data_IF_304787863406
#
_entry.id   IF_304787863406
#
_cell.length_a   1.000
_cell.length_b   1.000
_cell.length_c   1.000
_cell.angle_alpha   90.00
_cell.angle_beta   90.00
_cell.angle_gamma   90.00
#
_symmetry.space_group_name_H-M   'P 1'
#
loop_
_entity.id
_entity.type
_entity.pdbx_description
1 polymer ?
#
# COMPACT_ATOMS: atom_id res chain seq x y z
N UNK A 1 4.19 7.59 -27.04
CA UNK A 1 3.71 8.24 -25.10
C UNK A 1 3.83 7.48 -24.39
N UNK A 2 4.58 7.69 -23.62
CA UNK A 2 4.81 7.07 -22.15
C UNK A 2 3.78 7.54 -21.19
N UNK A 3 4.46 7.01 -19.79
CA UNK A 3 3.69 7.04 -18.63
C UNK A 3 4.84 6.97 -17.40
N UNK A 4 4.46 8.04 -16.65
CA UNK A 4 5.67 8.24 -15.54
C UNK A 4 4.87 8.69 -14.37
N UNK A 5 5.64 8.50 -12.77
CA UNK A 5 5.24 9.31 -11.73
C UNK A 5 5.66 10.72 -11.74
N UNK A 6 5.28 11.83 -11.93
CA UNK A 6 5.12 13.18 -11.91
C UNK A 6 5.06 13.54 -10.51
N UNK A 7 4.33 12.89 -9.33
CA UNK A 7 4.90 13.59 -8.09
C UNK A 7 4.25 12.43 -7.13
N UNK A 8 4.23 12.65 -5.58
CA UNK A 8 4.33 11.82 -5.05
C UNK A 8 3.84 12.62 -3.88
N UNK A 9 3.16 11.84 -2.57
CA UNK A 9 2.57 12.64 -1.63
C UNK A 9 2.26 11.23 -0.68
N UNK A 10 2.40 11.71 0.74
CA UNK A 10 1.85 10.84 1.81
C UNK A 10 1.63 11.29 3.01
N UNK A 11 0.59 10.84 3.83
CA UNK A 11 0.01 11.19 4.79
C UNK A 11 -0.04 10.18 5.77
N UNK A 12 0.10 10.71 7.28
CA UNK A 12 0.02 9.42 8.44
C UNK A 12 -0.63 10.28 9.25
N UNK A 13 -1.79 9.61 10.35
CA UNK A 13 -2.30 10.26 11.13
C UNK A 13 -1.05 10.90 12.59
N UNK A 14 -1.59 11.90 13.01
CA UNK A 14 -0.83 12.84 14.36
C UNK A 14 -0.10 11.67 15.09
N UNK A 15 -1.65 11.01 15.92
CA UNK A 15 -1.51 10.09 17.31
C UNK A 15 -0.61 8.83 16.34
N UNK A 16 0.33 8.63 17.78
CA UNK A 16 1.37 7.62 18.16
C UNK A 16 0.71 6.91 19.32
N UNK A 17 0.73 5.39 18.40
CA UNK A 17 0.52 4.33 19.49
C UNK A 17 2.04 3.60 19.78
N UNK A 18 2.70 3.61 20.81
CA UNK A 18 3.76 2.92 21.37
C UNK A 18 3.89 1.56 21.71
N UNK A 19 4.70 0.70 21.61
CA UNK A 19 4.91 -0.83 22.15
C UNK A 19 4.30 -0.51 23.83
N UNK A 20 4.95 0.34 24.23
CA UNK A 20 4.50 0.31 26.07
C UNK A 20 3.27 0.48 26.37
N UNK A 21 2.71 1.38 25.40
CA UNK A 21 0.95 1.61 25.75
C UNK A 21 0.29 0.15 24.84
N UNK A 22 0.94 -0.81 24.64
CA UNK A 22 0.70 -1.85 23.90
C UNK A 22 0.35 -3.10 24.89
N UNK A 23 1.69 -3.14 25.59
CA UNK A 23 1.88 -3.43 27.00
C UNK A 23 0.98 -3.67 28.38
N UNK A 24 0.04 -2.39 27.92
CA UNK A 24 -0.39 -2.16 29.12
C UNK A 24 -1.56 -3.11 28.97
N UNK A 25 -2.22 -3.56 27.42
CA UNK A 25 -3.73 -4.09 26.92
C UNK A 25 -3.22 -5.50 27.01
N UNK A 26 -2.45 -6.21 26.63
CA UNK A 26 -1.97 -7.40 26.42
C UNK A 26 -0.59 -8.04 26.94
N UNK A 27 -0.35 -9.10 26.76
CA UNK A 27 0.58 -9.84 27.34
C UNK A 27 1.82 -9.85 26.59
N UNK A 28 2.63 -8.51 26.34
CA UNK A 28 3.85 -7.92 25.42
C UNK A 28 4.83 -7.57 26.05
N UNK A 29 6.29 -6.88 25.57
CA UNK A 29 6.98 -5.84 25.64
C UNK A 29 7.39 -4.94 24.37
N UNK A 30 7.85 -3.93 24.91
CA UNK A 30 8.59 -3.35 24.15
C UNK A 30 9.79 -3.85 23.21
N UNK A 31 10.57 -4.82 23.72
CA UNK A 31 11.70 -4.86 23.29
C UNK A 31 11.26 -6.48 22.53
N UNK A 32 10.02 -7.59 23.20
CA UNK A 32 9.77 -8.27 22.43
C UNK A 32 8.83 -8.01 20.44
N UNK A 33 8.25 -6.45 20.83
CA UNK A 33 7.22 -6.52 19.39
C UNK A 33 8.78 -5.98 18.53
N UNK A 34 9.57 -4.86 18.97
CA UNK A 34 10.31 -5.28 18.30
C UNK A 34 12.03 -5.64 17.81
N UNK A 35 11.73 -6.56 18.68
CA UNK A 35 12.92 -7.59 18.07
C UNK A 35 12.36 -8.53 16.82
N UNK A 36 10.98 -8.78 17.11
CA UNK A 36 10.15 -9.71 15.84
C UNK A 36 9.77 -8.88 15.37
N UNK A 37 9.57 -7.86 15.03
CA UNK A 37 8.89 -7.33 13.99
C UNK A 37 9.68 -6.16 13.29
N UNK A 38 10.31 -5.42 14.11
CA UNK A 38 11.33 -4.33 14.22
C UNK A 38 10.26 -2.77 14.36
N UNK A 39 9.03 -3.33 14.56
CA UNK A 39 8.18 -1.93 14.96
C UNK A 39 8.52 -1.41 16.35
N UNK A 40 8.75 -0.04 16.16
CA UNK A 40 8.81 0.24 17.46
C UNK A 40 7.87 1.64 17.28
N UNK A 41 7.10 1.89 17.13
CA UNK A 41 6.13 2.53 17.06
C UNK A 41 4.80 2.71 15.99
N UNK A 42 3.72 3.12 15.87
CA UNK A 42 2.78 3.19 14.27
C UNK A 42 1.78 4.21 14.86
N UNK A 43 1.30 4.50 13.79
CA UNK A 43 0.54 5.89 13.41
C UNK A 43 -1.21 5.42 13.53
N UNK A 44 -1.97 5.77 14.32
CA UNK A 44 -3.58 5.63 14.02
C UNK A 44 -4.32 6.54 14.22
N UNK A 45 -5.00 6.81 13.69
CA UNK A 45 -6.16 7.75 12.90
C UNK A 45 -7.42 7.71 13.81
N UNK A 46 -7.58 9.18 14.00
CA UNK A 46 -8.56 9.65 14.83
C UNK A 46 -10.13 8.37 14.84
N UNK A 47 -10.86 9.02 15.42
CA UNK A 47 -12.43 8.44 15.55
C UNK A 47 -13.22 8.97 14.49
N UNK A 48 -13.06 10.27 14.28
CA UNK A 48 -13.85 10.99 12.92
C UNK A 48 -12.62 10.90 11.62
N UNK A 49 -11.26 10.42 11.40
CA UNK A 49 -10.55 9.99 10.08
C UNK A 49 -10.50 9.13 9.61
N UNK A 50 -11.06 9.27 8.68
CA UNK A 50 -11.26 7.89 7.66
C UNK A 50 -10.35 7.59 6.90
N UNK A 51 -10.46 6.74 6.04
CA UNK A 51 -9.54 6.60 5.13
C UNK A 51 -9.31 7.34 3.78
N UNK A 52 -10.30 7.69 3.53
CA UNK A 52 -10.86 9.08 2.30
C UNK A 52 -10.60 10.57 2.80
N UNK A 53 -10.21 10.69 4.43
CA UNK A 53 -9.85 12.08 4.99
C UNK A 53 -7.79 11.97 4.74
N UNK A 54 -7.37 10.88 5.20
CA UNK A 54 -6.16 10.78 4.80
C UNK A 54 -5.36 10.76 3.53
N UNK A 55 -6.29 10.12 2.70
CA UNK A 55 -6.08 10.01 1.47
C UNK A 55 -6.23 11.46 1.03
N UNK A 56 -7.52 12.07 0.52
CA UNK A 56 -6.82 13.62 0.34
C UNK A 56 -5.86 14.48 0.71
N UNK A 57 -5.69 14.29 2.30
CA UNK A 57 -4.54 14.94 2.43
C UNK A 57 -2.84 14.22 1.53
N UNK A 58 -2.78 13.27 1.71
CA UNK A 58 -1.73 12.39 0.95
C UNK A 58 -2.08 12.89 -1.16
N UNK A 59 -2.91 12.80 -1.09
CA UNK A 59 -3.55 13.45 -2.68
C UNK A 59 -3.09 14.86 -2.85
N UNK A 60 -3.36 15.92 -2.11
CA UNK A 60 -3.11 17.09 -2.32
C UNK A 60 -1.18 17.48 -1.98
N UNK A 61 -0.96 16.62 -1.19
CA UNK A 61 0.54 16.51 -1.20
C UNK A 61 0.96 16.48 -2.63
N UNK A 62 0.82 15.17 -3.01
CA UNK A 62 0.93 14.49 -4.19
C UNK A 62 0.95 15.63 -5.04
N UNK A 63 -0.46 16.48 -5.40
CA UNK A 63 -0.90 16.84 -6.42
C UNK A 63 0.49 18.28 -6.64
N UNK A 64 0.50 18.91 -5.08
CA UNK A 64 1.41 20.17 -5.09
C UNK A 64 3.19 19.39 -5.51
N UNK A 65 3.40 18.59 -5.49
CA UNK A 65 4.61 17.86 -5.49
C UNK A 65 4.85 18.12 -6.81
N UNK A 66 3.56 17.25 -7.90
CA UNK A 66 3.80 17.30 -9.57
C UNK A 66 3.60 18.67 -10.10
N UNK A 67 3.38 19.52 -9.25
CA UNK A 67 2.54 21.20 -9.70
C UNK A 67 1.66 20.93 -11.04
N UNK A 68 0.54 20.61 -10.67
CA UNK A 68 -0.33 20.07 -10.94
C UNK A 68 -1.74 20.32 -10.27
N UNK A 69 -2.58 21.11 -10.96
CA UNK A 69 -3.61 21.41 -10.38
C UNK A 69 -4.92 20.07 -10.29
N UNK A 70 -5.64 20.17 -9.41
CA UNK A 70 -6.59 19.45 -8.70
C UNK A 70 -7.62 19.13 -9.86
N UNK A 71 -8.04 20.14 -10.82
CA UNK A 71 -9.02 20.14 -11.56
C UNK A 71 -8.24 19.70 -12.95
N UNK A 72 -7.10 19.53 -12.96
CA UNK A 72 -6.32 18.57 -14.50
C UNK A 72 -6.40 17.16 -14.02
N UNK A 73 -7.08 16.45 -13.29
CA UNK A 73 -6.91 15.04 -12.38
C UNK A 73 -8.17 14.60 -13.84
N UNK A 74 -7.41 13.15 -14.48
CA UNK A 74 -8.39 12.84 -14.90
C UNK A 74 -9.54 11.59 -14.96
N UNK A 75 -8.79 10.90 -13.77
CA UNK A 75 -9.27 9.50 -13.14
C UNK A 75 -8.68 9.64 -11.66
N UNK A 76 -9.26 8.89 -10.88
CA UNK A 76 -8.98 9.22 -9.60
C UNK A 76 -8.48 7.25 -9.18
N UNK A 77 -7.69 6.20 -9.00
CA UNK A 77 -7.92 4.75 -8.41
C UNK A 77 -7.87 4.92 -7.58
N UNK A 78 -8.47 4.23 -6.18
CA UNK A 78 -7.87 4.19 -4.92
C UNK A 78 -7.66 2.78 -4.51
N UNK A 79 -6.49 2.31 -4.12
CA UNK A 79 -6.17 0.75 -3.20
C UNK A 79 -6.64 1.12 -1.94
N UNK A 80 -7.74 0.46 -1.29
CA UNK A 80 -7.75 0.20 0.22
C UNK A 80 -8.70 -1.30 0.61
N UNK A 81 -8.84 -1.77 1.29
CA UNK A 81 -9.26 -2.96 2.17
C UNK A 81 -9.88 -2.84 3.42
N UNK A 82 -10.09 -1.23 3.83
CA UNK A 82 -10.61 -0.47 5.17
C UNK A 82 -11.42 0.33 4.63
N UNK A 83 -12.56 0.51 4.05
CA UNK A 83 -12.97 1.10 2.88
C UNK A 83 -14.21 1.99 4.40
N UNK A 84 -14.50 3.77 3.92
CA UNK A 84 -14.90 4.40 4.70
C UNK A 84 -16.28 3.88 4.99
N UNK A 85 -16.87 3.08 4.25
CA UNK A 85 -18.15 2.42 4.27
C UNK A 85 -18.20 1.26 3.18
N UNK A 86 -19.27 0.39 2.91
CA UNK A 86 -19.21 -0.67 2.14
C UNK A 86 -19.48 0.10 0.37
N UNK A 87 -20.60 0.95 0.69
CA UNK A 87 -20.76 2.03 -0.58
C UNK A 87 -21.17 3.52 -0.21
N UNK A 88 -20.56 4.57 -1.08
CA UNK A 88 -19.60 4.37 -2.86
C UNK A 88 -18.49 3.90 -2.20
N UNK A 89 -17.71 3.61 -3.48
CA UNK A 89 -16.37 3.79 -3.30
C UNK A 89 -15.95 4.94 -2.57
N UNK A 90 -14.83 4.45 -1.95
CA UNK A 90 -13.45 5.69 -1.42
C UNK A 90 -13.25 6.44 -2.16
N UNK A 91 -13.02 6.55 -3.37
CA UNK A 91 -12.76 6.98 -4.16
C UNK A 91 -13.44 8.10 -4.68
N UNK A 92 -14.66 7.92 -4.89
CA UNK A 92 -15.48 9.11 -5.11
C UNK A 92 -15.64 9.80 -3.82
N UNK A 93 -15.62 9.33 -2.20
CA UNK A 93 -15.64 10.35 -1.08
C UNK A 93 -14.12 10.97 -1.26
N UNK A 94 -13.21 10.78 -1.74
CA UNK A 94 -12.26 11.24 -2.24
C UNK A 94 -12.36 12.34 -3.08
N UNK A 95 -12.99 12.04 -4.27
CA UNK A 95 -13.55 13.18 -5.41
C UNK A 95 -14.11 14.14 -4.90
N UNK A 96 -15.35 14.15 -4.45
CA UNK A 96 -16.30 15.01 -3.16
C UNK A 96 -15.03 15.83 -2.71
N UNK A 97 -14.11 15.03 -1.56
CA UNK A 97 -13.59 16.24 -1.15
C UNK A 97 -11.95 17.19 -1.58
N UNK A 98 -12.16 16.70 -2.29
CA UNK A 98 -11.17 17.21 -3.50
C UNK A 98 -11.97 18.29 -4.14
N UNK A 99 -12.99 18.40 -4.20
CA UNK A 99 -13.80 19.35 -4.74
C UNK A 99 -13.63 19.39 -6.31
N UNK A 100 -13.74 17.98 -7.31
CA UNK A 100 -13.55 17.63 -8.37
C UNK A 100 -14.68 17.50 -8.66
N UNK A 101 -15.27 18.61 -9.65
CA UNK A 101 -16.52 18.61 -10.26
C UNK A 101 -16.97 17.29 -11.19
N UNK A 102 -18.35 17.21 -10.75
CA UNK A 102 -18.82 16.27 -11.83
C UNK A 102 -18.64 15.75 -13.31
N UNK A 103 -18.57 14.65 -13.51
CA UNK A 103 -18.63 14.13 -15.23
C UNK A 103 -16.92 14.44 -16.10
N UNK A 104 -16.43 14.39 -15.42
CA UNK A 104 -14.85 15.00 -15.83
C UNK A 104 -13.39 13.50 -15.32
N UNK A 105 -13.92 13.37 -13.88
CA UNK A 105 -12.95 12.79 -13.16
C UNK A 105 -13.66 11.33 -13.24
N UNK A 106 -13.57 9.94 -13.39
CA UNK A 106 -14.23 8.65 -13.03
C UNK A 106 -13.12 8.10 -11.52
N UNK A 107 -14.14 7.77 -10.75
CA UNK A 107 -13.14 7.63 -9.75
C UNK A 107 -13.59 5.78 -9.01
N UNK A 108 -13.08 5.26 -9.12
CA UNK A 108 -12.85 3.25 -8.44
C UNK A 108 -12.22 2.95 -7.41
N UNK A 109 -12.38 2.16 -6.58
CA UNK A 109 -11.56 1.60 -5.90
C UNK A 109 -11.18 0.01 -6.71
N UNK A 110 -10.05 -0.17 -6.29
CA UNK A 110 -8.94 -1.68 -6.16
C UNK A 110 -9.08 -2.01 -4.80
N UNK A 111 -9.55 -3.50 -4.87
CA UNK A 111 -9.30 -4.09 -3.62
C UNK A 111 -8.31 -5.36 -4.15
N UNK A 112 -6.94 -5.39 -3.13
CA UNK A 112 -6.30 -6.96 -3.58
C UNK A 112 -5.05 -6.18 -2.26
N UNK A 113 -6.12 -5.96 -0.97
CA UNK A 113 -5.05 -5.79 0.25
C UNK A 113 -3.66 -5.14 0.08
N UNK A 114 -2.81 -5.40 0.82
CA UNK A 114 -1.48 -4.53 0.64
C UNK A 114 -0.79 -4.90 -0.62
N UNK A 115 -1.31 -5.73 -1.32
CA UNK A 115 -0.73 -5.39 -3.24
C UNK A 115 -1.78 -4.45 -3.92
N UNK A 116 -2.78 -3.86 -3.46
CA UNK A 116 -3.58 -3.18 -4.16
C UNK A 116 -2.90 -2.14 -4.63
N UNK A 117 -2.19 -1.56 -4.17
CA UNK A 117 -1.29 -0.09 -4.83
C UNK A 117 -0.77 -0.38 -6.20
N UNK A 118 -0.05 -1.65 -5.63
CA UNK A 118 0.64 -2.04 -7.44
C UNK A 118 -0.54 -2.44 -8.52
N UNK A 119 -1.54 -3.24 -7.71
CA UNK A 119 -2.51 -3.78 -9.01
C UNK A 119 -3.21 -2.25 -9.18
N UNK A 120 -3.50 -1.23 -8.33
CA UNK A 120 -4.03 -0.18 -9.05
C UNK A 120 -3.16 0.52 -9.86
N UNK A 121 -1.91 0.85 -9.53
CA UNK A 121 -0.79 1.39 -10.73
C UNK A 121 -0.99 0.80 -12.02
N UNK A 122 -1.33 -0.79 -12.13
CA UNK A 122 -0.95 -1.63 -13.48
C UNK A 122 -2.48 -0.93 -14.38
N UNK A 123 -3.61 -1.01 -13.47
CA UNK A 123 -4.97 -0.85 -13.98
C UNK A 123 -5.23 0.79 -14.56
N UNK A 124 -4.13 1.98 -13.81
CA UNK A 124 -4.26 3.39 -13.93
C UNK A 124 -3.35 3.14 -15.16
N UNK A 125 -2.15 2.60 -15.07
CA UNK A 125 -1.46 2.86 -16.72
C UNK A 125 -2.16 1.82 -17.44
N UNK A 126 -2.79 1.00 -17.46
CA UNK A 126 -3.58 0.17 -18.49
C UNK A 126 -4.81 1.40 -19.11
N UNK A 127 -5.45 1.75 -18.52
CA UNK A 127 -6.31 3.01 -18.94
C UNK A 127 -5.44 4.25 -19.65
N UNK A 128 -4.40 4.47 -18.90
CA UNK A 128 -4.04 5.74 -19.91
C UNK A 128 -3.24 5.33 -20.96
N UNK A 129 -2.81 4.00 -21.04
CA UNK A 129 -2.34 3.48 -22.67
C UNK A 129 -3.57 3.00 -23.78
N UNK A 130 -4.56 2.77 -23.22
CA UNK A 130 -5.47 2.64 -23.78
C UNK A 130 -6.73 3.97 -24.56
N UNK A 131 -6.68 4.65 -23.45
CA UNK A 131 -7.04 5.86 -23.99
C UNK A 131 -6.17 6.98 -24.04
N UNK A 132 -5.19 7.90 -24.51
CA UNK A 132 -4.29 8.49 -24.17
C UNK A 132 -5.12 9.52 -24.42
N UNK A 133 -5.69 10.16 -25.19
CA UNK A 133 -6.60 11.89 -24.99
C UNK A 133 -7.26 12.28 -23.83
N UNK A 134 -7.63 11.12 -23.67
CA UNK A 134 -8.60 10.78 -22.31
C UNK A 134 -7.92 11.15 -20.81
N UNK A 135 -7.30 10.20 -20.80
CA UNK A 135 -6.11 10.19 -19.11
C UNK A 135 -5.54 10.31 -19.29
N UNK A 136 -4.70 11.68 -19.19
CA UNK A 136 -3.20 12.12 -19.18
C UNK A 136 -2.75 12.31 -17.68
N UNK A 137 -3.88 12.39 -16.90
CA UNK A 137 -3.09 12.73 -15.24
C UNK A 137 -3.77 11.84 -14.34
N UNK A 138 -3.22 10.68 -14.03
CA UNK A 138 -4.05 9.75 -13.18
C UNK A 138 -3.45 9.67 -11.61
N UNK A 139 -4.90 9.89 -10.88
CA UNK A 139 -4.31 10.18 -9.31
C UNK A 139 -4.44 8.78 -8.55
N UNK A 140 -3.55 7.86 -7.98
CA UNK A 140 -3.40 6.55 -7.50
C UNK A 140 -3.20 6.58 -6.28
N UNK A 141 -4.26 5.76 -5.72
CA UNK A 141 -3.92 6.34 -4.15
C UNK A 141 -4.22 4.82 -3.32
N UNK A 142 -2.79 4.47 -2.19
CA UNK A 142 -3.37 3.70 -1.38
C UNK A 142 -3.61 4.32 0.18
N UNK A 143 -4.43 3.56 0.53
CA UNK A 143 -5.21 4.20 1.71
C UNK A 143 -5.70 3.13 2.60
N UNK A 144 -5.07 3.01 3.99
CA UNK A 144 -5.96 2.24 5.14
C UNK A 144 -6.04 2.76 6.38
N UNK A 145 -6.98 2.09 7.61
CA UNK A 145 -6.91 2.87 8.58
C UNK A 145 -7.58 1.24 9.21
N UNK A 146 -6.35 0.29 9.38
CA UNK A 146 -6.26 -1.12 10.02
C UNK A 146 -6.55 -0.95 11.40
N UNK A 147 -6.41 0.30 11.86
CA UNK A 147 -6.45 0.02 13.22
C UNK A 147 -7.89 0.08 13.85
N UNK A 148 -9.00 0.15 12.79
CA UNK A 148 -10.33 0.25 13.02
C UNK A 148 -10.89 -1.27 13.03
N UNK A 149 -10.57 -2.10 12.28
CA UNK A 149 -10.53 -3.14 12.52
C UNK A 149 -9.62 -4.18 13.19
N UNK A 150 -8.91 -4.35 13.67
CA UNK A 150 -8.11 -4.92 14.50
C UNK A 150 -9.01 -5.02 15.97
N UNK A 151 -9.05 -6.37 15.96
CA UNK A 151 -9.58 -6.83 17.86
C UNK A 151 -7.83 -6.37 19.12
N UNK A 152 -7.61 -5.27 19.11
CA UNK A 152 -6.78 -4.67 20.09
C UNK A 152 -6.35 -5.73 21.17
N UNK A 153 -6.94 -7.01 21.63
CA UNK A 153 -6.81 -7.43 22.73
C UNK A 153 -6.58 -9.29 22.23
N UNK A 154 -5.80 -9.05 20.64
CA UNK A 154 -4.79 -10.12 20.14
C UNK A 154 -4.01 -9.78 19.98
N UNK A 155 -3.29 -10.05 21.32
CA UNK A 155 -2.00 -10.07 21.68
C UNK A 155 -0.71 -11.11 19.84
N UNK A 156 -1.45 -11.45 18.89
CA UNK A 156 -1.18 -12.01 17.59
C UNK A 156 -1.24 -11.11 16.52
N UNK A 157 -2.01 -10.06 16.42
CA UNK A 157 -2.59 -8.90 15.28
C UNK A 157 -2.08 -7.55 15.83
N UNK A 158 -2.59 -7.12 17.45
CA UNK A 158 -2.55 -5.70 17.38
C UNK A 158 -1.98 -5.09 17.65
N UNK A 159 -0.59 -5.39 17.17
CA UNK A 159 0.85 -4.97 17.52
C UNK A 159 1.32 -4.57 15.81
N UNK A 160 1.20 -5.37 15.04
CA UNK A 160 1.20 -4.58 13.69
C UNK A 160 1.09 -3.39 12.81
N UNK A 161 -0.09 -3.20 12.41
CA UNK A 161 -0.83 -2.22 11.73
C UNK A 161 -0.97 -1.08 12.54
N UNK A 162 -0.51 0.21 11.50
CA UNK A 162 -0.87 1.98 11.47
C UNK A 162 -1.98 2.12 10.76
N UNK A 163 -2.03 3.02 10.60
CA UNK A 163 -3.07 3.32 9.25
C UNK A 163 -2.56 5.09 8.44
N UNK A 164 -2.89 4.81 7.41
CA UNK A 164 -2.01 6.22 6.65
C UNK A 164 -2.44 6.11 4.72
N UNK A 165 -2.17 6.82 4.14
CA UNK A 165 -2.29 7.02 2.90
C UNK A 165 -1.17 7.60 2.24
N UNK A 166 -1.19 7.24 0.88
CA UNK A 166 0.35 7.87 -0.08
C UNK A 166 -0.74 7.83 -1.37
N UNK A 167 0.12 8.56 -2.07
CA UNK A 167 -0.76 8.96 -3.39
C UNK A 167 0.38 9.15 -4.44
N UNK A 168 0.20 8.67 -5.84
CA UNK A 168 0.92 9.14 -6.66
C UNK A 168 0.15 9.77 -7.94
N UNK A 169 0.78 10.80 -8.53
CA UNK A 169 0.28 11.36 -9.81
C UNK A 169 0.83 10.68 -10.94
N UNK A 170 0.24 9.98 -11.82
CA UNK A 170 0.83 9.33 -12.76
C UNK A 170 0.48 10.66 -13.95
N UNK A 171 1.77 10.70 -15.32
CA UNK A 171 1.11 12.06 -15.89
C UNK A 171 2.07 11.00 -17.07
N UNK A 172 0.86 11.18 -18.20
CA UNK A 172 1.52 10.73 -19.89
C UNK A 172 2.59 11.97 -19.97
N UNK A 173 3.50 11.08 -20.95
CA UNK A 173 4.43 11.73 -21.48
C UNK A 173 4.81 11.75 -23.02
N UNK A 174 5.35 12.82 -23.43
CA UNK A 174 5.42 13.23 -24.86
C UNK A 174 7.02 12.79 -25.69
N UNK A 175 7.04 12.17 -26.23
CA UNK A 175 8.55 11.92 -26.55
C UNK A 175 9.24 11.08 -26.28
N UNK A 176 8.69 10.21 -25.42
CA UNK A 176 9.04 8.91 -24.78
C UNK A 176 8.27 7.79 -24.36
N UNK A 177 8.57 6.21 -24.51
CA UNK A 177 7.61 5.14 -24.39
C UNK A 177 8.09 4.33 -23.12
N UNK A 178 8.33 5.19 -22.15
CA UNK A 178 8.39 5.03 -20.52
C UNK A 178 7.53 4.51 -20.00
N UNK A 179 7.12 3.44 -19.02
CA UNK A 179 5.84 2.76 -18.80
C UNK A 179 6.70 2.16 -17.68
N UNK A 180 5.84 1.57 -16.78
CA UNK A 180 5.99 0.56 -16.32
C UNK A 180 5.35 -1.00 -16.73
N UNK A 181 6.48 -1.74 -15.94
CA UNK A 181 6.06 -3.42 -16.25
C UNK A 181 5.74 -4.03 -14.80
N UNK A 182 4.70 -4.79 -14.89
CA UNK A 182 4.03 -5.29 -14.33
C UNK A 182 4.16 -7.07 -14.11
N UNK A 183 4.91 -7.27 -13.04
CA UNK A 183 3.96 -9.01 -12.69
C UNK A 183 2.89 -9.19 -11.76
N UNK A 184 1.92 -9.56 -12.06
CA UNK A 184 0.96 -9.30 -10.93
C UNK A 184 0.43 -11.12 -10.74
N UNK A 185 0.06 -11.56 -9.56
CA UNK A 185 -0.44 -12.84 -9.05
C UNK A 185 -1.34 -12.88 -7.95
N UNK A 186 -1.68 -14.42 -8.03
CA UNK A 186 -3.00 -14.44 -6.85
C UNK A 186 -3.24 -15.96 -6.76
N UNK A 187 -3.24 -16.39 -5.38
CA UNK A 187 -3.78 -17.19 -5.00
C UNK A 187 -5.28 -17.71 -4.05
N UNK A 188 -5.84 -18.18 -4.94
CA UNK A 188 -7.23 -17.93 -3.70
C UNK A 188 -7.41 -18.74 -2.78
N UNK A 189 -6.21 -20.20 -2.48
CA UNK A 189 -6.54 -21.29 -1.73
C UNK A 189 -5.79 -20.98 -0.51
N UNK A 190 -4.85 -19.25 -0.78
CA UNK A 190 -5.00 -19.30 0.97
C UNK A 190 -5.34 -17.72 1.33
N UNK A 191 -6.61 -18.00 0.84
CA UNK A 191 -7.71 -16.93 1.58
C UNK A 191 -7.56 -16.48 2.66
N UNK A 192 -7.54 -17.85 3.67
CA UNK A 192 -8.14 -17.40 5.34
C UNK A 192 -6.69 -17.24 6.13
N UNK A 193 -5.84 -17.04 5.04
CA UNK A 193 -4.13 -16.93 5.98
C UNK A 193 -4.29 -15.34 6.69
N UNK A 194 -5.26 -14.56 5.48
CA UNK A 194 -5.39 -13.38 5.98
C UNK A 194 -6.75 -13.05 5.74
N UNK A 195 -7.53 -12.81 6.84
CA UNK A 195 -9.24 -12.17 6.40
C UNK A 195 -9.49 -11.50 7.48
N UNK A 196 -10.60 -10.73 7.02
CA UNK A 196 -12.02 -10.24 8.23
C UNK A 196 -12.85 -11.64 8.19
N UNK A 197 -13.41 -12.74 8.51
CA UNK A 197 -14.13 -13.38 8.65
C UNK A 197 -15.99 -13.32 8.38
N UNK A 198 -16.58 -12.35 8.77
CA UNK A 198 -17.12 -11.75 8.91
C UNK A 198 -17.74 -10.42 8.46
N UNK A 199 -19.08 -9.63 8.52
CA UNK A 199 -18.92 -8.33 7.92
C UNK A 199 -19.25 -8.11 6.34
N UNK A 200 -19.04 -9.03 5.66
CA UNK A 200 -19.81 -8.76 4.55
C UNK A 200 -21.21 -9.60 4.02
N UNK A 201 -21.41 -9.99 3.20
CA UNK A 201 -22.99 -10.69 2.31
C UNK A 201 -22.97 -11.66 3.15
N UNK A 202 -21.80 -12.63 2.64
CA UNK A 202 -21.94 -14.12 3.03
C UNK A 202 -22.26 -14.16 4.28
N UNK A 203 -21.07 -13.43 5.36
CA UNK A 203 -21.74 -13.59 6.56
C UNK A 203 -21.77 -12.19 7.51
N UNK A 204 -23.23 -11.67 7.63
CA UNK A 204 -23.29 -9.94 7.91
C UNK A 204 -23.71 -9.89 9.63
N UNK A 205 -23.18 -9.01 10.32
CA UNK A 205 -22.89 -8.72 11.03
C UNK A 205 -24.43 -8.86 11.91
N UNK A 206 -24.15 -9.98 13.11
CA UNK A 206 -24.73 -10.44 14.14
C UNK A 206 -24.53 -10.40 15.54
N UNK A 207 -25.22 -10.35 16.41
CA UNK A 207 -24.60 -10.75 17.81
C UNK A 207 -23.90 -11.69 18.04
N UNK A 208 -23.94 -13.09 17.21
CA UNK A 208 -22.35 -14.09 17.51
C UNK A 208 -21.53 -13.52 17.14
N UNK A 209 -21.69 -12.63 15.53
CA UNK A 209 -20.50 -11.74 14.92
C UNK A 209 -19.73 -11.12 15.89
N UNK A 210 -20.34 -10.12 16.65
CA UNK A 210 -19.91 -9.54 17.75
C UNK A 210 -19.22 -10.25 18.69
N UNK A 211 -20.17 -11.04 19.38
CA UNK A 211 -19.24 -11.40 20.87
C UNK A 211 -18.09 -12.66 20.54
N UNK A 212 -18.21 -13.07 19.24
CA UNK A 212 -17.03 -13.89 18.69
C UNK A 212 -16.19 -13.37 18.25
N UNK A 213 -16.14 -11.59 17.93
CA UNK A 213 -15.25 -10.56 16.90
C UNK A 213 -14.99 -11.36 16.06
N UNK A 214 -16.07 -11.77 15.19
CA UNK A 214 -15.55 -12.25 13.69
C UNK A 214 -15.37 -11.41 12.95
N UNK A 215 -15.77 -9.90 12.76
CA UNK A 215 -15.76 -8.72 12.14
C UNK A 215 -14.19 -8.02 12.56
N UNK A 216 -13.07 -9.07 13.03
CA UNK A 216 -11.96 -8.30 13.02
C UNK A 216 -10.94 -8.74 12.59
N UNK A 217 -9.98 -8.34 11.83
CA UNK A 217 -8.56 -8.86 11.35
C UNK A 217 -7.75 -9.85 12.36
N UNK A 218 -7.44 -11.03 11.21
CA UNK A 218 -7.43 -12.17 11.88
C UNK A 218 -6.12 -12.84 10.74
N UNK A 219 -4.84 -13.51 10.88
CA UNK A 219 -3.84 -13.93 10.18
C UNK A 219 -3.18 -15.15 10.96
N UNK A 220 -2.80 -16.21 10.35
CA UNK A 220 -2.16 -16.82 9.94
C UNK A 220 -0.46 -16.54 9.69
N UNK A 221 0.48 -16.18 10.86
CA UNK A 221 1.52 -15.58 10.51
C UNK A 221 2.51 -16.58 9.79
N UNK A 222 2.65 -17.93 10.31
CA UNK A 222 3.25 -18.84 9.98
C UNK A 222 3.27 -19.06 8.11
N UNK A 223 1.97 -19.23 7.50
CA UNK A 223 1.51 -18.94 6.44
C UNK A 223 2.15 -17.74 5.63
N UNK A 224 1.62 -16.87 6.26
CA UNK A 224 1.79 -15.58 5.48
C UNK A 224 3.42 -15.32 5.41
N UNK A 225 4.23 -15.91 6.62
CA UNK A 225 6.04 -15.30 6.53
C UNK A 225 6.34 -16.94 5.08
N UNK A 226 5.74 -17.83 5.27
CA UNK A 226 6.20 -18.94 3.95
C UNK A 226 5.71 -18.33 2.63
N UNK A 227 4.78 -17.64 2.54
CA UNK A 227 4.11 -16.95 1.45
C UNK A 227 5.27 -15.85 0.89
N UNK A 228 5.32 -15.12 1.50
CA UNK A 228 5.93 -13.62 1.71
C UNK A 228 7.54 -14.01 1.14
N UNK A 229 8.36 -14.76 1.59
CA UNK A 229 9.67 -14.85 1.48
C UNK A 229 9.76 -15.66 0.26
N UNK A 230 8.98 -16.69 -0.46
CA UNK A 230 8.84 -17.51 -1.34
C UNK A 230 8.31 -16.76 -2.46
N UNK A 231 7.44 -16.00 -2.24
CA UNK A 231 6.88 -15.53 -3.75
C UNK A 231 6.90 -14.14 -4.07
N UNK A 232 7.46 -13.07 -3.09
CA UNK A 232 7.70 -12.02 -3.68
C UNK A 232 9.30 -12.05 -4.47
N UNK A 233 10.65 -12.44 -3.82
CA UNK A 233 11.76 -12.79 -4.46
C UNK A 233 11.62 -13.50 -5.90
N UNK A 234 10.67 -14.47 -6.29
CA UNK A 234 10.35 -14.89 -7.19
C UNK A 234 9.88 -14.15 -8.06
N UNK A 235 8.63 -13.44 -7.64
CA UNK A 235 8.28 -12.48 -8.76
C UNK A 235 8.92 -11.39 -9.22
N UNK A 236 9.94 -10.43 -8.28
CA UNK A 236 10.84 -9.85 -8.48
C UNK A 236 12.04 -10.59 -9.87
N UNK A 237 12.15 -11.34 -9.22
CA UNK A 237 13.48 -12.43 -10.64
C UNK A 237 12.65 -12.33 -11.66
N UNK A 238 11.32 -12.98 -12.03
CA UNK A 238 10.64 -13.21 -13.37
C UNK A 238 10.32 -12.08 -13.30
N UNK A 239 10.13 -10.83 -12.67
CA UNK A 239 9.75 -9.29 -13.48
C UNK A 239 11.22 -9.05 -14.27
N UNK A 240 12.30 -9.26 -13.53
CA UNK A 240 13.81 -8.45 -14.24
C UNK A 240 14.17 -9.48 -15.27
N UNK A 241 13.86 -10.97 -15.48
CA UNK A 241 13.99 -11.82 -16.02
C UNK A 241 13.23 -11.32 -17.47
N UNK A 242 12.79 -10.96 -17.65
CA UNK A 242 11.75 -10.93 -18.73
C UNK A 242 12.57 -10.02 -19.28
N UNK A 243 12.79 -8.61 -18.36
CA UNK A 243 13.54 -7.00 -19.09
C UNK A 243 15.37 -7.47 -19.35
N UNK A 244 15.56 -9.05 -19.19
CA UNK A 244 17.05 -9.39 -19.31
C UNK A 244 17.83 -8.78 -18.07
N UNK A 245 17.64 -8.57 -16.95
CA UNK A 245 18.04 -8.00 -16.25
C UNK A 245 18.22 -8.85 -14.56
N UNK A 246 18.67 -8.41 -13.79
CA UNK A 246 19.36 -9.45 -12.58
C UNK A 246 18.64 -8.41 -11.44
N UNK A 247 18.50 -8.67 -9.97
CA UNK A 247 18.54 -8.14 -8.99
C UNK A 247 19.56 -6.75 -8.27
N UNK A 248 20.62 -7.28 -8.73
CA UNK A 248 21.84 -6.37 -8.87
C UNK A 248 21.88 -4.89 -9.87
N UNK A 249 20.79 -5.09 -10.79
CA UNK A 249 20.99 -4.24 -11.22
C UNK A 249 19.38 -2.99 -11.51
N UNK A 250 19.06 -3.34 -9.80
CA UNK A 250 18.36 -2.23 -9.73
C UNK A 250 18.88 -1.94 -8.21
N UNK A 251 18.48 -0.08 -8.34
CA UNK A 251 19.28 0.90 -7.72
C UNK A 251 18.19 0.83 -6.53
N UNK A 252 17.09 0.74 -6.35
CA UNK A 252 15.93 1.05 -5.12
C UNK A 252 14.94 -0.02 -5.34
N UNK A 253 14.83 -0.77 -3.79
CA UNK A 253 13.43 -1.74 -3.78
C UNK A 253 11.98 -1.09 -2.97
N UNK A 254 10.73 -0.67 -3.34
CA UNK A 254 10.08 0.04 -2.46
C UNK A 254 9.09 -1.32 -1.83
N UNK A 255 9.29 -2.01 -0.84
CA UNK A 255 8.78 -3.25 -0.52
C UNK A 255 7.30 -2.74 0.11
N UNK A 256 6.08 -3.30 -0.07
CA UNK A 256 5.02 -3.38 1.26
C UNK A 256 6.17 -3.75 2.82
N UNK A 257 5.65 -3.00 3.66
CA UNK A 257 6.15 -2.71 4.95
C UNK A 257 5.52 -3.63 6.07
N UNK A 258 5.60 -5.24 6.04
CA UNK A 258 5.00 -5.91 6.42
C UNK A 258 5.22 -5.84 8.17
N UNK A 259 6.51 -6.43 8.28
CA UNK A 259 7.47 -6.43 9.16
C UNK A 259 8.64 -6.46 8.91
N UNK A 260 9.70 -5.57 9.55
CA UNK A 260 11.18 -5.96 9.75
C UNK A 260 11.99 -7.22 8.94
N UNK A 261 11.51 -8.02 9.60
CA UNK A 261 12.37 -9.66 9.60
C UNK A 261 11.78 -9.99 7.90
N UNK A 262 10.96 -9.89 7.72
CA UNK A 262 10.09 -10.51 6.52
C UNK A 262 11.01 -9.30 5.28
N UNK A 263 11.03 -8.40 5.57
CA UNK A 263 11.84 -7.84 4.73
C UNK A 263 13.30 -7.95 4.37
N UNK A 264 13.83 -8.02 5.60
CA UNK A 264 15.26 -8.79 5.79
C UNK A 264 15.34 -9.63 5.28
N UNK A 265 14.84 -10.95 4.94
CA UNK A 265 14.42 -12.25 4.64
C UNK A 265 14.17 -12.05 2.82
N UNK A 266 13.65 -11.55 2.75
CA UNK A 266 13.23 -11.16 1.24
C UNK A 266 14.54 -10.01 0.72
N UNK A 267 15.57 -9.53 1.01
CA UNK A 267 16.20 -8.71 0.25
C UNK A 267 17.46 -9.69 0.21
N UNK A 268 17.78 -10.35 1.58
CA UNK A 268 18.96 -11.73 1.56
C UNK A 268 18.02 -12.60 0.35
N UNK A 269 16.90 -13.08 0.34
CA UNK A 269 16.27 -14.13 -0.79
C UNK A 269 16.67 -13.32 -2.31
N UNK A 270 16.75 -11.78 -2.67
CA UNK A 270 17.25 -11.65 -3.44
C UNK A 270 19.13 -11.29 -3.45
N UNK A 271 19.39 -11.92 -2.83
CA UNK A 271 20.76 -11.37 -2.46
C UNK A 271 21.41 -10.12 -2.66
N UNK A 272 20.58 -9.29 -2.16
CA UNK A 272 20.82 -7.27 -2.28
C UNK A 272 20.90 -6.93 -0.64
N UNK A 273 21.95 -5.77 -0.05
CA UNK A 273 21.91 -5.59 0.85
C UNK A 273 20.56 -4.30 1.27
N UNK A 274 19.91 -4.54 2.27
CA UNK A 274 19.13 -3.66 3.05
C UNK A 274 19.45 -2.24 2.64
N UNK A 275 20.38 -1.51 2.13
CA UNK A 275 20.69 0.17 1.87
C UNK A 275 19.75 0.04 0.61
N UNK A 276 19.76 -1.10 -0.31
CA UNK A 276 18.92 -0.99 -1.56
C UNK A 276 17.61 -1.23 -1.16
N UNK A 277 16.97 -0.39 -0.10
CA UNK A 277 15.73 -0.25 0.17
C UNK A 277 15.78 1.00 0.79
N UNK A 278 14.41 1.02 1.88
CA UNK A 278 13.86 2.11 2.46
C UNK A 278 12.61 1.80 3.69
N UNK A 279 12.74 1.40 4.69
CA UNK A 279 11.89 1.04 5.56
C UNK A 279 11.03 2.35 6.35
N UNK A 280 10.05 1.73 6.56
CA UNK A 280 9.15 3.11 7.54
C UNK A 280 8.46 1.86 8.63
N UNK A 281 8.71 0.63 8.27
CA UNK A 281 7.82 -0.43 9.25
C UNK A 281 8.08 0.22 10.87
N UNK A 282 9.11 0.74 11.22
CA UNK A 282 9.49 1.06 12.67
C UNK A 282 9.16 2.11 13.17
N UNK A 283 8.11 3.23 12.68
CA UNK A 283 7.72 4.26 12.79
C UNK A 283 6.25 4.44 12.68
N UNK A 284 6.24 3.79 11.57
CA UNK A 284 4.35 3.75 10.98
C UNK A 284 3.60 2.94 10.93
N UNK A 285 4.59 1.70 11.76
CA UNK A 285 3.87 0.07 11.13
C UNK A 285 3.67 -0.52 10.07
N UNK A 286 2.80 -1.42 10.10
CA UNK A 286 1.82 -1.74 8.58
C UNK A 286 1.06 -1.39 8.08
N UNK A 287 1.27 -0.34 7.13
CA UNK A 287 0.04 0.97 6.80
C UNK A 287 -0.54 -0.13 5.31
N UNK A 288 -0.54 -1.05 5.38
CA UNK A 288 -1.64 -1.88 4.24
C UNK A 288 -1.09 -1.41 2.65
N UNK A 289 -2.14 -0.71 1.92
CA UNK A 289 -2.15 -0.34 0.83
C UNK A 289 -1.26 0.85 0.40
N UNK A 290 -1.20 1.66 1.89
CA UNK A 290 -0.96 2.70 1.79
C UNK A 290 1.02 2.66 2.29
N UNK A 291 1.51 1.49 2.49
CA UNK A 291 3.01 1.34 2.58
C UNK A 291 3.76 1.78 1.53
N UNK A 292 3.53 0.99 0.45
CA UNK A 292 4.12 1.01 -0.77
C UNK A 292 4.05 2.65 -1.03
N UNK A 293 3.27 3.87 -1.65
CA UNK A 293 3.47 5.06 -1.57
C UNK A 293 4.39 5.83 -0.60
N UNK A 294 3.66 5.54 0.60
CA UNK A 294 4.19 6.06 1.78
C UNK A 294 6.31 5.85 1.64
N UNK A 295 6.29 4.72 1.43
CA UNK A 295 7.85 4.27 1.84
C UNK A 295 8.37 5.03 0.31
N UNK A 296 7.78 5.09 -0.66
CA UNK A 296 8.36 5.87 -1.78
C UNK A 296 8.59 7.53 -1.87
N UNK A 297 7.80 8.02 -0.84
CA UNK A 297 7.62 9.85 -0.39
C UNK A 297 8.72 9.29 0.64
N UNK A 298 9.11 8.43 1.54
CA UNK A 298 10.01 8.61 1.72
C UNK A 298 11.73 8.65 1.38
N UNK A 299 11.74 7.70 0.38
CA UNK A 299 12.78 7.61 -0.63
C UNK A 299 13.18 8.60 -1.39
N UNK A 300 11.86 9.69 -1.57
CA UNK A 300 12.28 10.86 -2.61
C UNK A 300 12.61 12.13 -1.58
N UNK A 301 11.92 12.13 0.19
CA UNK A 301 12.62 13.02 0.91
C UNK A 301 14.27 12.84 1.40
N UNK A 302 14.61 11.60 1.14
CA UNK A 302 15.68 11.18 1.46
C UNK A 302 16.71 10.86 0.43
N UNK A 303 16.33 11.75 -0.57
CA UNK A 303 17.13 11.85 -1.65
C UNK A 303 17.47 10.58 -2.34
N UNK A 304 16.92 9.51 -2.53
CA UNK A 304 17.41 7.74 -2.49
C UNK A 304 17.31 7.68 -4.12
N UNK A 305 16.00 8.41 -4.59
CA UNK A 305 15.92 8.48 -5.83
C UNK A 305 16.31 9.54 -7.23
N UNK A 306 16.87 9.01 -7.41
CA UNK A 306 17.67 10.52 -8.75
C UNK A 306 16.88 9.89 -10.31
N UNK A 307 16.82 11.10 -11.19
CA UNK A 307 16.65 11.02 -12.42
C UNK A 307 16.94 9.55 -13.40
N UNK A 308 16.56 8.28 -13.44
CA UNK A 308 17.43 7.13 -14.21
C UNK A 308 16.90 6.38 -13.19
N UNK A 309 17.14 6.21 -12.07
CA UNK A 309 17.35 4.98 -11.15
C UNK A 309 16.09 4.02 -11.24
N UNK A 310 16.58 3.06 -11.49
CA UNK A 310 15.64 1.88 -11.59
C UNK A 310 15.16 1.39 -10.60
N UNK A 311 13.66 1.33 -10.28
CA UNK A 311 13.10 1.11 -8.93
C UNK A 311 12.14 -0.34 -9.46
N UNK A 312 12.36 -0.92 -8.26
CA UNK A 312 10.91 -2.24 -8.13
C UNK A 312 10.28 -2.02 -7.26
N UNK A 313 9.23 -1.44 -7.26
CA UNK A 313 7.92 -1.29 -6.40
C UNK A 313 6.89 -2.55 -5.73
N UNK A 314 6.79 -3.39 -5.01
CA UNK A 314 6.36 -4.91 -4.40
C UNK A 314 5.69 -4.97 -3.38
N UNK A 315 4.18 -5.39 -4.09
CA UNK A 315 3.14 -5.80 -2.71
C UNK A 315 2.82 -6.70 -2.88
N UNK A 316 2.52 -7.31 -1.34
CA UNK A 316 2.10 -8.93 -1.09
C UNK A 316 1.11 -8.48 0.27
N UNK A 317 -0.34 -9.48 0.04
CA UNK A 317 -0.68 -9.63 0.77
C UNK A 317 -1.75 -10.42 0.90
N UNK A 318 -3.50 -10.36 1.71
CA UNK A 318 -3.98 -11.01 1.75
C UNK A 318 -4.54 -11.68 0.37
N UNK A 319 -5.36 -12.60 0.41
CA UNK A 319 -5.77 -13.16 -1.29
C UNK A 319 -5.52 -14.41 -1.39
N UNK A 320 -4.34 -15.01 -1.48
CA UNK A 320 -3.18 -14.33 -1.45
C UNK A 320 -3.41 -13.49 -2.39
N UNK A 321 -1.99 -12.44 -2.65
CA UNK A 321 -2.55 -11.63 -3.67
C UNK A 321 -0.57 -10.81 -3.66
N UNK A 322 0.08 -10.39 -4.61
CA UNK A 322 0.99 -10.16 -4.94
C UNK A 322 1.68 -9.21 -5.75
N UNK A 323 2.17 -8.52 -6.19
CA UNK A 323 2.87 -7.95 -7.37
C UNK A 323 3.89 -6.84 -7.11
N UNK A 324 4.82 -6.66 -8.72
CA UNK A 324 5.73 -5.79 -8.83
C UNK A 324 5.80 -5.38 -9.66
N UNK A 325 6.28 -3.73 -9.54
CA UNK A 325 6.16 -3.23 -11.15
C UNK A 325 7.71 -2.85 -11.03
N UNK A 326 7.82 -2.86 -12.02
CA UNK A 326 9.42 -2.24 -12.47
C UNK A 326 9.11 -0.78 -12.88
N UNK A 327 10.12 -0.17 -13.28
CA UNK A 327 9.84 1.37 -13.65
C UNK A 327 11.83 2.02 -13.75
N UNK A 328 11.39 2.95 -14.53
CA UNK A 328 12.85 4.15 -14.33
C UNK A 328 12.45 5.57 -14.02
N UNK A 329 13.02 5.98 -12.85
CA UNK A 329 12.04 7.33 -12.09
C UNK A 329 12.46 8.40 -12.41
#
# INVERSE_FOLDING_TARGET
MGVRIAGVGAYVPSKTVTNNELAQRVDTSHEWIAAKTGILERRVSGPDEAPSDMAVHAAIRCLASAGVDKLAVDLIVVACATPDQSQPATACLVQEKLGISEGQCPAFDVNSVCAGFVFALNVAQGMMLADRDRYRNVLVIGTDAFSKILNWNDRRTCFFFGDGAGAVLLSATTGDDRRMYFQLGSDGRGRRAIEVPAGGTARPVDAEVLDKRLNTFTMDGPKVWEFAVNAVPRTIRALLAEHKLAPRDVDLLILHQSNLRMLEAIMKGLELPMERTVTTIETYGNTAAASIPITLQKACDAGKLQPGSRVVLCGFGGGLSWGAALLDW
#
